data_IF_979191007557
#
_entry.id   IF_979191007557
#
_cell.length_a   1.000
_cell.length_b   1.000
_cell.length_c   1.000
_cell.angle_alpha   90.00
_cell.angle_beta   90.00
_cell.angle_gamma   90.00
#
_symmetry.space_group_name_H-M   'P 1'
#
loop_
_entity.id
_entity.type
_entity.pdbx_description
1 polymer ?
#
# COMPACT_ATOMS: atom_id res chain seq x y z
N UNK A 1 -46.25 -5.46 -31.68
CA UNK A 1 -45.03 -5.46 -31.69
C UNK A 1 -44.65 -5.16 -30.06
N UNK A 2 -44.14 -6.08 -29.08
CA UNK A 2 -44.03 -5.84 -28.28
C UNK A 2 -42.45 -5.50 -27.72
N UNK A 3 -42.09 -4.56 -26.81
CA UNK A 3 -40.42 -3.94 -26.84
C UNK A 3 -40.28 -4.56 -25.85
N UNK A 4 -38.90 -5.88 -25.60
CA UNK A 4 -39.04 -6.08 -24.12
C UNK A 4 -37.92 -5.18 -22.86
N UNK A 5 -38.17 -4.84 -21.90
CA UNK A 5 -37.90 -4.28 -21.23
C UNK A 5 -36.08 -4.63 -20.86
N UNK A 6 -35.33 -3.25 -20.16
CA UNK A 6 -34.24 -4.07 -20.25
C UNK A 6 -33.32 -4.41 -18.79
N UNK A 7 -32.58 -5.41 -19.23
CA UNK A 7 -32.14 -6.41 -18.14
C UNK A 7 -31.31 -5.74 -17.38
N UNK A 8 -31.56 -5.74 -16.17
CA UNK A 8 -31.04 -4.69 -15.23
C UNK A 8 -29.76 -5.76 -14.21
N UNK A 9 -29.30 -6.56 -14.94
CA UNK A 9 -28.16 -7.03 -14.43
C UNK A 9 -26.67 -5.79 -14.12
N UNK A 10 -26.98 -5.52 -13.21
CA UNK A 10 -26.07 -4.40 -12.33
C UNK A 10 -24.67 -5.33 -12.03
N UNK A 11 -23.81 -5.97 -12.68
CA UNK A 11 -22.56 -6.56 -12.79
C UNK A 11 -21.99 -5.84 -10.74
N UNK A 12 -22.20 -6.80 -9.93
CA UNK A 12 -21.52 -6.30 -8.53
C UNK A 12 -20.18 -6.70 -9.05
N UNK A 13 -19.28 -5.22 -9.45
CA UNK A 13 -18.19 -5.58 -9.40
C UNK A 13 -17.61 -5.57 -7.69
N UNK A 14 -17.35 -6.43 -7.62
CA UNK A 14 -16.52 -6.58 -6.13
C UNK A 14 -15.09 -5.89 -6.01
N UNK A 15 -15.49 -5.23 -5.78
CA UNK A 15 -13.89 -4.11 -5.54
C UNK A 15 -13.00 -5.42 -4.73
N UNK A 16 -12.11 -5.70 -5.24
CA UNK A 16 -10.91 -7.11 -5.01
C UNK A 16 -10.03 -6.29 -3.90
N UNK A 17 -10.76 -6.18 -2.94
CA UNK A 17 -9.75 -4.99 -1.94
C UNK A 17 -8.38 -6.54 -1.69
N UNK A 18 -7.19 -5.26 -2.04
CA UNK A 18 -6.12 -5.99 -1.34
C UNK A 18 -6.31 -6.36 -0.36
N UNK A 19 -6.49 -7.82 -0.26
CA UNK A 19 -6.72 -8.32 1.57
C UNK A 19 -5.24 -9.11 1.34
N UNK A 20 -4.27 -8.38 2.41
CA UNK A 20 -2.71 -8.72 2.82
C UNK A 20 -3.28 -10.40 2.28
N UNK A 21 -1.92 -11.29 2.97
CA UNK A 21 -1.83 -12.67 2.78
C UNK A 21 -2.92 -12.89 4.02
N UNK A 22 -3.62 -14.45 3.89
CA UNK A 22 -4.81 -14.72 4.87
C UNK A 22 -4.55 -14.95 6.24
N UNK A 23 -4.81 -14.16 6.96
CA UNK A 23 -4.27 -14.28 8.38
C UNK A 23 -4.83 -15.66 8.70
N UNK A 24 -4.04 -16.47 9.76
CA UNK A 24 -4.70 -17.54 10.10
C UNK A 24 -4.75 -17.40 11.98
N UNK A 25 -5.28 -18.07 12.34
CA UNK A 25 -5.32 -18.07 13.86
C UNK A 25 -4.79 -19.79 14.15
N UNK A 26 -3.71 -19.70 15.20
CA UNK A 26 -2.91 -20.55 15.34
C UNK A 26 -2.77 -20.48 17.01
N UNK A 27 -3.46 -21.77 17.86
CA UNK A 27 -3.15 -22.03 19.50
C UNK A 27 -1.86 -22.71 19.24
N UNK A 28 -1.31 -22.11 20.55
CA UNK A 28 -0.38 -22.50 21.00
C UNK A 28 -0.27 -22.96 22.44
N UNK A 29 0.49 -24.17 22.96
CA UNK A 29 0.72 -24.48 24.32
C UNK A 29 2.06 -23.90 24.23
N UNK A 30 1.78 -23.38 25.54
CA UNK A 30 3.12 -22.41 26.56
C UNK A 30 2.95 -23.11 28.10
N UNK A 31 3.88 -22.99 29.17
CA UNK A 31 3.85 -23.50 30.34
C UNK A 31 3.36 -22.21 30.83
N UNK A 32 3.00 -21.96 32.38
CA UNK A 32 2.08 -20.90 32.59
C UNK A 32 3.07 -20.19 33.14
N UNK A 33 4.65 -20.30 33.04
CA UNK A 33 5.45 -19.22 33.78
C UNK A 33 6.02 -18.73 32.36
N UNK A 34 6.02 -19.70 31.76
CA UNK A 34 6.08 -18.42 30.37
C UNK A 34 4.98 -17.45 29.52
N UNK A 35 3.74 -18.04 29.97
CA UNK A 35 2.75 -17.14 29.34
C UNK A 35 2.71 -15.64 30.17
N UNK A 36 2.80 -15.78 31.37
CA UNK A 36 3.03 -14.72 32.32
C UNK A 36 4.01 -14.10 31.85
N UNK A 37 5.56 -14.41 31.48
CA UNK A 37 6.49 -13.51 31.25
C UNK A 37 6.22 -12.95 29.97
N UNK A 38 5.50 -13.21 28.26
CA UNK A 38 5.71 -13.07 27.40
C UNK A 38 4.24 -12.19 27.52
N UNK A 39 3.57 -12.35 28.44
CA UNK A 39 2.57 -11.36 28.82
C UNK A 39 2.88 -9.52 29.43
N UNK A 40 3.75 -10.40 30.28
CA UNK A 40 4.62 -8.75 30.76
C UNK A 40 5.57 -8.18 29.55
N UNK A 41 6.02 -9.05 29.11
CA UNK A 41 6.84 -8.29 28.14
C UNK A 41 6.12 -7.82 26.39
N UNK A 42 4.66 -8.46 26.60
CA UNK A 42 3.79 -7.34 25.49
C UNK A 42 3.64 -6.56 26.00
N UNK A 43 3.39 -6.39 27.05
CA UNK A 43 2.51 -4.90 27.70
C UNK A 43 3.62 -3.75 28.12
N UNK A 44 5.10 -4.39 28.31
CA UNK A 44 6.17 -3.71 28.07
C UNK A 44 6.43 -2.95 27.34
N UNK A 45 6.00 -3.99 25.59
CA UNK A 45 6.21 -3.29 24.23
C UNK A 45 4.75 -1.85 24.19
N UNK A 46 3.98 -2.28 25.14
CA UNK A 46 2.21 -1.37 24.28
C UNK A 46 1.55 -2.16 23.25
N UNK A 47 2.01 -3.55 23.34
CA UNK A 47 1.44 -4.45 22.26
C UNK A 47 0.60 -5.83 22.72
N UNK A 48 -0.37 -6.15 21.66
CA UNK A 48 -0.77 -6.95 22.24
C UNK A 48 -0.03 -8.04 22.08
N UNK A 49 -0.47 -9.19 22.70
CA UNK A 49 0.24 -10.33 22.67
C UNK A 49 0.00 -11.09 21.23
N UNK A 50 -0.69 -11.40 20.86
CA UNK A 50 -0.47 -12.08 19.10
C UNK A 50 0.41 -11.35 17.99
N UNK A 51 0.72 -9.53 18.43
CA UNK A 51 1.22 -8.61 17.80
C UNK A 51 2.52 -8.71 18.03
N UNK A 52 3.11 -9.11 19.51
CA UNK A 52 3.80 -9.48 19.70
C UNK A 52 4.88 -10.41 19.76
N UNK A 53 4.20 -12.10 19.61
CA UNK A 53 4.80 -13.25 19.31
C UNK A 53 5.06 -13.09 17.83
N UNK A 54 3.78 -12.56 16.77
CA UNK A 54 4.06 -12.19 15.81
C UNK A 54 5.45 -11.40 14.70
N UNK A 55 5.74 -10.36 15.34
CA UNK A 55 6.80 -9.75 15.76
C UNK A 55 7.82 -10.08 15.99
N UNK A 56 8.00 -10.82 17.11
CA UNK A 56 9.23 -11.92 17.10
C UNK A 56 10.06 -13.30 16.73
N UNK A 57 8.37 -14.02 15.93
CA UNK A 57 8.70 -14.65 15.17
C UNK A 57 9.10 -14.42 13.75
N UNK A 58 8.84 -13.03 13.37
CA UNK A 58 8.86 -12.70 12.22
C UNK A 58 10.23 -12.19 12.49
N UNK A 59 11.24 -11.48 13.22
CA UNK A 59 12.79 -11.31 13.21
C UNK A 59 13.23 -12.77 13.52
N UNK A 60 13.22 -13.66 13.81
CA UNK A 60 14.09 -15.14 14.80
C UNK A 60 13.62 -16.03 12.95
N UNK A 61 12.84 -15.73 12.07
CA UNK A 61 12.40 -16.56 10.65
C UNK A 61 13.21 -15.85 9.92
N UNK A 62 13.61 -14.04 9.90
CA UNK A 62 13.74 -13.47 8.50
C UNK A 62 12.80 -13.25 7.89
N UNK A 63 11.45 -13.01 8.49
CA UNK A 63 10.08 -12.66 7.76
C UNK A 63 10.30 -11.15 7.82
N UNK A 64 11.19 -10.29 8.37
CA UNK A 64 11.13 -8.82 8.22
C UNK A 64 12.06 -9.02 6.67
N UNK A 65 11.84 -8.72 5.72
CA UNK A 65 12.39 -8.50 4.41
C UNK A 65 12.94 -6.93 5.34
N UNK A 66 14.23 -6.43 5.35
CA UNK A 66 14.24 -5.35 5.53
C UNK A 66 13.56 -4.08 4.67
N UNK A 67 13.09 -3.24 4.70
CA UNK A 67 12.73 -2.18 3.90
C UNK A 67 13.49 -1.56 3.28
N UNK A 68 14.68 -1.50 3.96
CA UNK A 68 15.70 -0.86 3.42
C UNK A 68 16.87 -2.08 2.62
N UNK A 69 16.45 -3.22 2.54
CA UNK A 69 17.21 -4.32 1.73
C UNK A 69 17.29 -3.84 0.50
N UNK A 70 16.48 -3.17 -0.50
CA UNK A 70 15.89 -3.08 -1.64
C UNK A 70 16.81 -2.20 -1.84
N UNK A 71 17.17 -0.91 -0.88
CA UNK A 71 18.07 0.39 -1.25
C UNK A 71 19.38 -0.73 -1.46
N UNK A 72 20.13 -1.00 -0.22
CA UNK A 72 21.09 -1.53 -0.16
C UNK A 72 21.34 -2.32 -1.28
N UNK A 73 20.48 -2.88 -1.53
CA UNK A 73 20.89 -3.89 -2.65
C UNK A 73 21.01 -2.43 -4.07
N UNK A 74 20.46 -1.97 -4.20
CA UNK A 74 20.40 -0.53 -5.14
C UNK A 74 21.98 0.54 -4.94
N UNK A 75 22.29 0.55 -3.58
CA UNK A 75 23.56 1.26 -3.11
C UNK A 75 24.59 0.29 -3.68
N UNK A 76 24.39 -0.80 -3.09
CA UNK A 76 25.87 -1.62 -3.68
C UNK A 76 25.74 -2.19 -4.96
N UNK A 77 24.95 -2.01 -5.70
CA UNK A 77 25.24 -1.51 -7.24
C UNK A 77 26.48 -1.08 -7.79
N UNK A 78 26.86 -1.52 -8.91
CA UNK A 78 27.68 -1.03 -9.81
C UNK A 78 27.25 0.71 -9.85
N UNK A 79 28.31 1.80 -9.25
CA UNK A 79 27.49 3.03 -9.04
C UNK A 79 27.73 3.20 -10.30
N UNK A 80 27.16 4.84 -11.01
CA UNK A 80 27.55 5.14 -12.00
C UNK A 80 28.87 5.29 -12.36
N UNK A 81 28.48 4.95 -13.99
CA UNK A 81 29.99 4.73 -15.09
C UNK A 81 30.29 5.60 -15.75
N UNK A 82 31.37 6.16 -15.08
CA UNK A 82 31.87 7.40 -15.71
C UNK A 82 32.38 7.23 -16.99
N UNK A 83 32.66 6.25 -17.42
CA UNK A 83 33.18 5.76 -18.90
C UNK A 83 31.94 5.80 -19.68
N UNK A 84 30.57 5.26 -19.24
CA UNK A 84 29.29 5.20 -19.79
C UNK A 84 28.97 6.70 -20.66
N UNK A 85 27.91 6.33 -21.66
CA UNK A 85 27.15 7.94 -21.97
C UNK A 85 26.92 8.38 -21.08
N UNK A 86 26.91 9.96 -21.38
CA UNK A 86 26.54 10.81 -20.78
C UNK A 86 24.98 10.58 -19.81
N UNK A 87 24.40 11.16 -18.34
CA UNK A 87 23.09 10.99 -17.82
C UNK A 87 22.51 11.70 -19.01
N UNK A 88 21.43 11.23 -18.90
CA UNK A 88 20.30 11.96 -19.61
C UNK A 88 19.89 13.00 -18.83
N UNK A 89 19.60 14.29 -19.32
CA UNK A 89 19.37 15.63 -18.87
C UNK A 89 17.51 15.95 -18.98
N UNK A 90 17.46 16.96 -18.07
CA UNK A 90 16.06 16.66 -17.71
C UNK A 90 15.11 16.97 -18.80
N UNK A 91 16.23 17.62 -19.70
CA UNK A 91 15.02 17.79 -21.47
C UNK A 91 15.38 16.55 -22.42
N UNK A 92 16.06 15.63 -21.93
CA UNK A 92 16.15 14.39 -22.34
C UNK A 92 14.63 13.37 -21.97
N UNK A 93 14.49 13.54 -20.34
CA UNK A 93 13.29 12.96 -19.69
C UNK A 93 12.05 13.21 -20.18
N UNK A 94 11.78 13.64 -21.35
CA UNK A 94 10.82 13.94 -22.54
C UNK A 94 10.31 12.76 -23.63
N UNK A 95 10.20 11.45 -22.33
CA UNK A 95 8.98 10.80 -22.90
C UNK A 95 7.35 11.53 -23.07
N UNK A 96 7.07 11.74 -23.97
CA UNK A 96 5.31 11.90 -24.41
C UNK A 96 4.75 10.99 -22.98
N UNK A 97 4.29 11.28 -22.31
CA UNK A 97 3.66 10.64 -21.22
C UNK A 97 3.03 9.77 -22.10
N UNK A 98 3.11 8.52 -22.51
CA UNK A 98 2.38 7.64 -23.24
C UNK A 98 1.36 6.78 -21.81
N UNK A 99 1.03 7.74 -20.81
CA UNK A 99 -0.12 7.31 -20.28
C UNK A 99 -1.19 7.74 -21.76
N UNK A 100 -1.42 6.29 -22.38
CA UNK A 100 -2.49 5.65 -22.79
C UNK A 100 -3.84 5.48 -22.10
N UNK A 101 -4.56 6.58 -21.94
CA UNK A 101 -5.52 6.66 -21.07
C UNK A 101 -5.74 5.17 -19.95
N UNK A 102 -4.99 5.57 -18.50
CA UNK A 102 -5.99 4.20 -17.83
C UNK A 102 -6.45 5.70 -17.10
N UNK A 103 -7.54 5.54 -17.49
CA UNK A 103 -8.99 6.60 -17.16
C UNK A 103 -9.11 5.94 -15.71
N UNK A 104 -8.77 6.81 -14.51
CA UNK A 104 -8.95 6.28 -13.32
C UNK A 104 -10.77 6.62 -13.27
N UNK A 105 -11.57 6.03 -13.89
CA UNK A 105 -13.17 6.19 -13.53
C UNK A 105 -13.52 6.66 -11.97
N UNK A 106 -12.22 6.75 -10.93
CA UNK A 106 -12.88 6.74 -9.93
C UNK A 106 -12.16 8.09 -8.81
N UNK A 107 -11.71 9.08 -9.94
CA UNK A 107 -11.48 10.51 -9.72
C UNK A 107 -12.72 11.10 -9.33
N UNK A 108 -13.18 11.23 -8.26
CA UNK A 108 -14.64 12.23 -7.76
C UNK A 108 -14.03 13.37 -8.57
N UNK A 109 -15.41 14.48 -8.55
CA UNK A 109 -14.80 15.76 -9.31
C UNK A 109 -14.60 16.65 -7.85
N UNK A 110 -13.63 17.22 -7.53
CA UNK A 110 -13.44 17.74 -6.36
C UNK A 110 -14.09 18.79 -5.84
N UNK A 111 -14.41 19.42 -4.87
CA UNK A 111 -15.79 20.23 -4.47
C UNK A 111 -16.01 21.45 -5.58
N UNK A 112 -16.62 21.43 -6.11
CA UNK A 112 -17.12 22.81 -7.25
C UNK A 112 -16.71 23.88 -6.47
N UNK A 113 -16.24 24.81 -6.38
CA UNK A 113 -16.30 25.75 -5.25
C UNK A 113 -17.44 26.72 -5.94
N UNK A 114 -18.34 26.80 -5.20
CA UNK A 114 -19.38 27.65 -5.36
C UNK A 114 -19.14 28.87 -5.47
N UNK A 115 -19.68 29.43 -6.61
CA UNK A 115 -20.10 30.65 -7.31
C UNK A 115 -20.21 31.61 -6.33
N UNK A 116 -18.85 32.41 -6.29
CA UNK A 116 -18.76 33.82 -5.54
C UNK A 116 -19.45 34.84 -6.18
N UNK A 117 -20.88 35.26 -5.14
CA UNK A 117 -22.01 36.10 -5.55
C UNK A 117 -21.16 37.66 -5.67
N UNK A 118 -21.30 37.95 -6.50
CA UNK A 118 -20.94 39.31 -7.41
C UNK A 118 -22.33 40.06 -6.71
N UNK A 119 -22.12 40.65 -5.81
CA UNK A 119 -22.44 42.20 -5.15
C UNK A 119 -21.74 42.44 -4.80
N UNK A 120 -20.81 43.85 -4.26
CA UNK A 120 -21.20 45.05 -4.08
C UNK A 120 -19.94 45.89 -4.46
N UNK A 121 -20.39 46.40 -5.48
CA UNK A 121 -19.46 47.90 -6.39
C UNK A 121 -20.25 49.24 -5.61
N UNK A 122 -19.44 49.58 -5.04
CA UNK A 122 -19.89 51.29 -4.60
C UNK A 122 -20.65 51.73 -4.13
#
# INVERSE_FOLDING_TARGET
MAIPAPDRTVGRHAGRRMRGPPMKNITITLSDELTVQVRLAAAREGKSLSKFIADRLSRALGGHSDPLAPFDRWLSGPGWDPEGPPPPMREDSHEPAMLRGRADADLSPGPQRGAQAGADEA
#
